data_IF_556465648973
#
_entry.id   IF_556465648973
#
_cell.length_a   1.000
_cell.length_b   1.000
_cell.length_c   1.000
_cell.angle_alpha   90.00
_cell.angle_beta   90.00
_cell.angle_gamma   90.00
#
_symmetry.space_group_name_H-M   'P 1'
#
loop_
_entity.id
_entity.type
_entity.pdbx_description
1 polymer ?
#
# COMPACT_ATOMS: atom_id res chain seq x y z
N UNK A 1 -11.57 17.67 -38.42
CA UNK A 1 -10.28 17.60 -37.87
C UNK A 1 -10.76 17.71 -36.27
N UNK A 2 -10.23 16.20 -35.53
CA UNK A 2 -10.74 16.49 -33.94
C UNK A 2 -10.25 17.21 -32.93
N UNK A 3 -10.40 17.82 -32.22
CA UNK A 3 -10.47 18.97 -31.05
C UNK A 3 -9.73 17.86 -30.36
N UNK A 4 -8.56 17.27 -29.55
CA UNK A 4 -8.15 17.22 -28.53
C UNK A 4 -8.33 18.05 -27.15
N UNK A 5 -9.89 17.95 -26.23
CA UNK A 5 -9.89 18.01 -25.13
C UNK A 5 -8.91 17.80 -24.29
N UNK A 6 -8.26 18.50 -23.57
CA UNK A 6 -7.33 18.27 -22.44
C UNK A 6 -7.58 19.17 -21.60
N UNK A 7 -7.98 18.48 -20.35
CA UNK A 7 -8.63 19.47 -19.16
C UNK A 7 -7.26 18.94 -18.18
N UNK A 8 -6.05 19.67 -17.82
CA UNK A 8 -4.82 19.45 -16.90
C UNK A 8 -4.17 19.65 -17.32
N UNK A 9 -3.31 21.09 -16.41
CA UNK A 9 -1.90 21.34 -17.12
C UNK A 9 -0.81 20.44 -16.89
N UNK A 10 -0.16 19.89 -17.95
CA UNK A 10 1.26 19.14 -18.45
C UNK A 10 2.09 19.46 -17.51
N UNK A 11 2.05 20.46 -16.25
CA UNK A 11 3.62 20.67 -15.43
C UNK A 11 3.63 20.37 -14.10
N UNK A 12 1.92 19.90 -14.11
CA UNK A 12 1.62 19.54 -12.43
C UNK A 12 1.72 18.17 -11.93
N UNK A 13 2.45 17.11 -12.05
CA UNK A 13 2.64 16.25 -10.63
C UNK A 13 2.02 16.86 -9.55
N UNK A 14 1.48 17.97 -9.24
CA UNK A 14 1.26 18.00 -7.76
C UNK A 14 0.53 16.86 -7.30
N UNK A 15 1.50 16.44 -5.94
CA UNK A 15 1.03 15.47 -5.09
C UNK A 15 -0.39 15.92 -5.08
N UNK A 16 -1.79 15.63 -4.96
CA UNK A 16 -2.99 16.16 -4.40
C UNK A 16 -2.79 16.51 -2.95
N UNK A 17 -2.92 17.99 -2.85
CA UNK A 17 -2.86 18.83 -1.55
C UNK A 17 -3.35 18.68 -0.50
N UNK A 18 -4.41 17.69 -0.88
CA UNK A 18 -5.17 17.01 0.72
C UNK A 18 -4.38 15.92 1.15
N UNK A 19 -3.36 15.30 0.58
CA UNK A 19 -2.83 14.29 1.29
C UNK A 19 -1.29 14.35 1.68
N UNK A 20 -1.46 14.56 2.97
CA UNK A 20 -0.23 14.76 4.07
C UNK A 20 0.62 13.86 3.52
N UNK A 21 2.14 14.42 2.71
CA UNK A 21 3.16 13.17 2.63
C UNK A 21 4.09 13.55 4.04
N UNK A 22 4.63 12.21 4.28
CA UNK A 22 5.98 12.39 5.20
C UNK A 22 7.17 11.33 5.14
N UNK A 23 8.02 11.93 4.60
CA UNK A 23 9.17 10.97 4.64
C UNK A 23 9.91 10.83 5.85
N UNK A 24 10.36 9.26 6.15
CA UNK A 24 11.13 8.77 6.90
C UNK A 24 12.67 8.37 6.52
N UNK A 25 13.80 8.92 6.69
CA UNK A 25 14.90 8.51 6.85
C UNK A 25 15.13 7.74 7.82
N UNK A 26 15.52 6.09 7.09
CA UNK A 26 16.33 4.82 8.16
C UNK A 26 17.55 5.51 7.84
N UNK A 27 18.10 4.73 9.08
CA UNK A 27 19.90 4.59 8.88
C UNK A 27 20.50 3.43 8.06
N UNK A 28 19.26 1.99 8.67
CA UNK A 28 19.88 1.32 7.13
C UNK A 28 18.04 0.50 6.93
N UNK A 29 18.26 -0.20 5.78
CA UNK A 29 17.22 -1.57 5.40
C UNK A 29 16.44 -2.04 6.58
N UNK A 30 17.41 -2.77 7.37
CA UNK A 30 16.92 -3.64 8.42
C UNK A 30 16.08 -2.85 9.66
N UNK A 31 16.29 -1.40 9.50
CA UNK A 31 14.93 -0.79 10.63
C UNK A 31 13.52 -0.76 10.02
N UNK A 32 13.18 -1.11 8.92
CA UNK A 32 12.13 -0.92 8.08
C UNK A 32 10.80 -1.91 8.38
N UNK A 33 11.44 -3.05 9.32
CA UNK A 33 10.24 -3.68 9.70
C UNK A 33 9.65 -3.36 10.90
N UNK A 34 10.70 -2.61 12.19
CA UNK A 34 10.22 -2.33 13.59
C UNK A 34 9.32 -0.74 12.91
N UNK A 35 9.81 -0.32 11.86
CA UNK A 35 9.54 1.29 11.50
C UNK A 35 7.98 1.23 11.04
N UNK A 36 7.92 -0.19 10.54
CA UNK A 36 6.51 -0.19 10.13
C UNK A 36 5.39 -0.88 11.10
N UNK A 37 6.10 -1.53 11.99
CA UNK A 37 5.47 -1.75 13.03
C UNK A 37 4.98 -0.63 14.21
N UNK A 38 5.78 0.48 14.29
CA UNK A 38 5.40 1.41 15.05
C UNK A 38 4.77 2.43 14.45
N UNK A 39 5.04 2.29 12.77
CA UNK A 39 3.85 3.33 12.52
C UNK A 39 2.41 2.77 11.71
N UNK A 40 1.99 1.45 12.43
CA UNK A 40 0.76 0.98 12.29
C UNK A 40 0.20 1.23 13.71
N UNK A 41 0.80 0.97 14.74
CA UNK A 41 0.23 1.77 16.03
C UNK A 41 -0.02 3.20 16.41
N UNK A 42 -0.12 3.66 15.38
CA UNK A 42 -0.66 4.95 14.97
C UNK A 42 -1.89 5.21 14.91
N UNK A 43 -2.84 3.96 14.54
CA UNK A 43 -3.85 3.83 13.57
C UNK A 43 -4.85 3.25 14.47
N UNK A 44 -6.28 3.64 14.75
CA UNK A 44 -7.11 2.86 15.18
C UNK A 44 -7.99 1.82 14.70
N UNK A 45 -8.26 1.56 15.85
CA UNK A 45 -9.12 -0.20 15.34
C UNK A 45 -10.09 0.75 14.19
N UNK A 46 -10.25 -0.11 13.05
CA UNK A 46 -10.84 -0.06 11.42
C UNK A 46 -10.36 0.79 10.99
N UNK A 47 -9.42 1.66 11.06
CA UNK A 47 -8.75 2.68 10.29
C UNK A 47 -7.85 1.17 8.91
N UNK A 48 -7.79 1.17 7.82
CA UNK A 48 -7.16 0.32 6.78
C UNK A 48 -5.83 1.09 6.16
N UNK A 49 -4.56 0.30 6.34
CA UNK A 49 -3.60 0.64 5.60
C UNK A 49 -3.62 0.32 4.76
N UNK A 50 -2.49 0.61 3.73
CA UNK A 50 -2.37 -0.12 2.39
C UNK A 50 -0.57 0.28 2.66
N UNK A 51 0.20 -0.45 2.57
CA UNK A 51 1.50 -1.08 2.33
C UNK A 51 2.25 -1.53 0.94
N UNK A 52 2.88 -0.69 0.09
CA UNK A 52 3.37 -1.23 -0.62
C UNK A 52 4.90 -1.44 -0.72
N UNK A 53 4.86 -2.53 -1.26
CA UNK A 53 6.26 -3.01 -1.38
C UNK A 53 6.70 -3.05 -2.83
N UNK A 54 8.51 -3.38 -3.70
CA UNK A 54 8.85 -3.60 -4.45
C UNK A 54 8.52 -4.78 -5.13
N UNK A 55 8.87 -6.01 -4.36
CA UNK A 55 8.66 -7.28 -4.84
C UNK A 55 7.88 -8.54 -4.06
N UNK A 56 7.39 -9.12 -5.09
CA UNK A 56 6.37 -10.05 -4.57
C UNK A 56 6.69 -11.13 -3.15
N UNK A 57 7.88 -11.68 -3.66
CA UNK A 57 8.36 -12.29 -2.28
C UNK A 57 8.36 -11.63 -1.05
N UNK A 58 8.82 -9.85 -1.09
CA UNK A 58 8.59 -9.18 -0.23
C UNK A 58 6.93 -9.00 0.46
N UNK A 59 6.27 -9.12 -0.30
CA UNK A 59 4.71 -9.06 0.36
C UNK A 59 4.34 -10.11 0.95
N UNK A 60 4.68 -11.37 0.76
CA UNK A 60 4.21 -12.25 1.58
C UNK A 60 5.33 -12.45 3.08
N UNK A 61 6.53 -11.70 2.71
CA UNK A 61 7.27 -11.74 4.13
C UNK A 61 6.68 -10.96 4.60
N UNK A 62 7.01 -9.50 4.58
CA UNK A 62 6.01 -8.19 5.09
C UNK A 62 5.10 -8.29 6.05
N UNK A 63 3.65 -9.59 5.18
CA UNK A 63 2.54 -9.76 5.68
C UNK A 63 2.15 -10.93 6.75
N UNK A 64 3.30 -12.00 6.06
CA UNK A 64 3.62 -12.96 7.25
C UNK A 64 4.15 -12.18 8.59
N UNK A 65 5.10 -11.42 8.35
CA UNK A 65 5.64 -11.13 9.64
C UNK A 65 4.95 -10.03 10.53
N UNK A 66 3.78 -8.96 9.71
CA UNK A 66 3.10 -8.68 10.50
C UNK A 66 1.63 -9.72 11.47
N UNK A 67 1.37 -10.36 10.61
CA UNK A 67 0.61 -11.43 11.06
C UNK A 67 1.40 -12.13 12.40
N UNK A 68 2.48 -12.18 12.56
CA UNK A 68 3.06 -13.30 13.49
C UNK A 68 3.33 -12.04 14.42
N UNK A 69 3.32 -10.64 14.17
CA UNK A 69 3.70 -9.65 15.33
C UNK A 69 2.00 -9.20 15.89
N UNK A 70 0.67 -9.94 15.31
CA UNK A 70 -0.37 -9.85 15.65
C UNK A 70 -1.62 -9.11 15.14
N UNK A 71 -0.70 -8.69 14.01
CA UNK A 71 -1.99 -7.72 13.28
C UNK A 71 -2.40 -8.67 11.94
N UNK A 72 -3.44 -8.16 12.11
CA UNK A 72 -4.57 -8.70 10.60
C UNK A 72 -3.79 -8.10 9.52
N UNK A 73 -2.83 -8.98 8.63
CA UNK A 73 -2.63 -8.87 7.15
C UNK A 73 -2.94 -9.55 6.08
N UNK A 74 -2.70 -8.96 4.89
CA UNK A 74 -3.37 -9.86 3.86
C UNK A 74 -2.08 -9.43 2.60
N UNK A 75 -1.74 -10.09 1.51
CA UNK A 75 -0.28 -10.08 0.85
C UNK A 75 -1.29 -10.08 -0.85
N UNK A 76 -0.83 -9.32 -1.61
CA UNK A 76 -1.78 -9.01 -2.96
C UNK A 76 -0.69 -8.82 -4.07
N UNK A 77 -0.49 -10.03 -4.64
CA UNK A 77 0.77 -9.56 -5.34
C UNK A 77 -0.03 -10.68 -6.83
N UNK A 78 0.93 -10.35 -7.88
CA UNK A 78 0.06 -11.42 -9.13
C UNK A 78 0.58 -12.76 -9.42
N UNK A 79 1.42 -13.35 -8.13
CA UNK A 79 1.30 -15.32 -7.64
C UNK A 79 0.52 -15.14 -6.86
N UNK A 80 -0.53 -14.77 -6.75
CA UNK A 80 -1.54 -15.45 -5.93
C UNK A 80 -3.00 -15.48 -6.72
N UNK A 81 -3.34 -16.76 -6.66
CA UNK A 81 -4.16 -17.38 -7.30
C UNK A 81 -5.55 -16.20 -7.32
N UNK A 82 -6.35 -16.39 -8.36
CA UNK A 82 -7.72 -14.96 -8.60
C UNK A 82 -8.32 -15.39 -7.06
N UNK A 83 -8.74 -16.62 -6.92
CA UNK A 83 -9.73 -16.91 -5.45
C UNK A 83 -8.80 -16.09 -4.35
N UNK A 84 -7.74 -16.43 -4.29
CA UNK A 84 -7.11 -15.79 -3.10
C UNK A 84 -6.76 -14.47 -2.99
N UNK A 85 -7.23 -14.20 -4.03
CA UNK A 85 -6.70 -12.41 -4.25
C UNK A 85 -8.20 -11.63 -3.97
N UNK A 86 -9.05 -12.36 -4.64
CA UNK A 86 -10.22 -11.79 -4.23
C UNK A 86 -10.88 -12.47 -2.83
N UNK A 87 -11.00 -12.73 -2.12
CA UNK A 87 -10.85 -13.29 -0.48
C UNK A 87 -9.94 -12.50 0.35
N UNK A 88 -8.78 -12.15 -0.21
CA UNK A 88 -7.45 -10.71 0.16
C UNK A 88 -8.39 -9.23 0.33
N UNK A 89 -8.68 -9.29 -0.98
CA UNK A 89 -9.49 -7.60 -1.32
C UNK A 89 -10.59 -7.60 -0.21
N UNK A 90 -11.45 -8.54 -0.62
CA UNK A 90 -12.45 -8.47 0.65
C UNK A 90 -12.80 -8.18 1.77
N UNK A 91 -11.54 -9.54 2.43
CA UNK A 91 -11.32 -9.37 3.79
C UNK A 91 -10.54 -7.71 3.75
N UNK A 92 -9.84 -6.84 3.07
CA UNK A 92 -9.69 -5.64 3.35
C UNK A 92 -10.19 -4.66 3.09
N UNK A 93 -11.32 -4.87 2.46
CA UNK A 93 -12.71 -4.30 1.86
C UNK A 93 -13.64 -3.91 3.25
N UNK A 94 -13.83 -4.96 3.87
CA UNK A 94 -14.98 -4.83 4.90
C UNK A 94 -13.82 -4.69 6.35
N UNK A 95 -12.66 -4.65 6.19
CA UNK A 95 -12.07 -4.28 7.30
C UNK A 95 -11.86 -5.46 8.58
N UNK A 96 -11.72 -6.58 8.07
CA UNK A 96 -11.73 -7.53 8.67
C UNK A 96 -9.99 -8.11 8.72
N UNK A 97 -9.52 -7.54 7.68
CA UNK A 97 -7.74 -7.65 7.39
C UNK A 97 -7.35 -5.88 7.55
N UNK A 98 -7.47 -4.97 8.32
CA UNK A 98 -6.87 -4.09 8.32
C UNK A 98 -5.73 -3.62 7.23
N UNK A 99 -4.48 -4.51 7.58
CA UNK A 99 -3.27 -3.95 6.39
C UNK A 99 -3.01 -5.26 5.74
N UNK A 100 -3.26 -4.31 3.89
CA UNK A 100 -3.17 -5.10 3.05
C UNK A 100 -1.76 -4.50 2.97
N UNK A 101 -0.99 -5.46 2.21
CA UNK A 101 0.37 -5.55 1.39
C UNK A 101 0.00 -6.09 0.41
N UNK A 102 0.96 -4.89 -0.88
CA UNK A 102 0.51 -5.32 -2.26
C UNK A 102 1.58 -4.85 -2.86
N UNK A 103 1.80 -5.60 -3.90
CA UNK A 103 2.89 -4.77 -5.29
C UNK A 103 2.08 -3.73 -6.20
N UNK A 104 3.16 -2.56 -6.67
CA UNK A 104 2.29 -1.59 -7.26
C UNK A 104 1.59 -2.06 -9.02
N UNK A 105 2.11 -3.06 -9.58
CA UNK A 105 1.45 -3.71 -10.66
C UNK A 105 0.05 -4.67 -9.98
N UNK A 106 -0.34 -4.90 -8.66
CA UNK A 106 -1.11 -5.58 -8.27
C UNK A 106 -1.90 -4.84 -7.25
N UNK A 107 -1.85 -3.40 -7.31
CA UNK A 107 -2.98 -2.36 -6.83
C UNK A 107 -3.18 -1.42 -7.57
N UNK A 108 -2.59 -1.56 -8.64
CA UNK A 108 -2.97 -0.48 -10.46
C UNK A 108 -4.31 -1.44 -9.83
N UNK A 109 -5.74 -0.37 -10.13
CA UNK A 109 -7.34 -0.67 -10.69
C UNK A 109 -7.60 -1.49 -9.14
N UNK A 110 -7.01 -0.84 -8.31
CA UNK A 110 -7.78 -1.63 -6.84
C UNK A 110 -8.59 -0.21 -6.44
N UNK A 111 -10.25 -0.60 -6.59
CA UNK A 111 -11.21 0.11 -5.88
C UNK A 111 -11.12 0.02 -4.56
N UNK A 112 -10.92 0.59 -3.40
CA UNK A 112 -10.62 0.41 -2.18
C UNK A 112 -10.71 1.70 -1.21
N UNK A 113 -12.24 1.86 -1.13
CA UNK A 113 -12.85 2.94 -0.13
C UNK A 113 -12.15 3.52 1.34
N UNK A 114 -11.77 4.47 1.80
CA UNK A 114 -11.93 4.64 3.30
C UNK A 114 -10.40 3.72 3.50
N UNK A 115 -9.22 4.20 2.71
CA UNK A 115 -7.89 3.89 3.82
C UNK A 115 -7.61 5.04 4.51
N UNK A 116 -7.26 5.00 5.17
CA UNK A 116 -6.45 6.05 6.34
C UNK A 116 -4.84 6.55 5.69
N UNK A 117 -4.02 5.75 5.50
CA UNK A 117 -2.94 5.32 4.75
C UNK A 117 -2.18 4.54 4.44
N UNK A 118 -1.26 5.08 3.00
CA UNK A 118 -0.73 4.68 2.20
C UNK A 118 0.76 4.71 3.03
N UNK A 119 1.55 3.44 3.07
CA UNK A 119 3.12 3.46 3.29
C UNK A 119 3.85 2.62 2.21
N UNK A 120 4.68 3.13 1.79
CA UNK A 120 5.59 3.11 0.77
C UNK A 120 6.70 2.07 1.40
N UNK A 121 6.83 1.32 2.12
CA UNK A 121 7.83 0.10 2.67
C UNK A 121 8.79 0.28 1.93
N UNK A 122 9.06 0.00 0.27
CA UNK A 122 9.86 -0.09 -0.55
C UNK A 122 9.33 1.27 -1.67
N UNK A 123 10.35 2.29 -1.38
CA UNK A 123 10.00 3.41 -2.41
C UNK A 123 9.99 3.02 -3.70
N UNK A 124 9.02 3.44 -4.77
CA UNK A 124 8.67 3.40 -5.72
C UNK A 124 10.08 3.47 -6.54
N UNK A 125 10.81 2.38 -7.32
CA UNK A 125 11.99 2.95 -7.91
C UNK A 125 11.67 3.93 -9.65
N UNK A 126 10.58 4.24 -9.50
CA UNK A 126 10.52 4.85 -10.76
C UNK A 126 10.62 6.85 -10.08
N UNK A 127 11.71 7.51 -10.06
CA UNK A 127 12.02 8.46 -11.05
C UNK A 127 11.68 8.41 -12.35
N UNK A 128 10.52 9.04 -12.99
CA UNK A 128 10.27 9.41 -14.44
C UNK A 128 10.66 10.97 -13.74
#
# INVERSE_FOLDING_TARGET
DPVLIQSGDPGELQANTDIAQNLLLLKSGDEKDSRLLELLRLFETGDRVLVFVARKQTCDVVANMLVRKGHKAGALHGDKEQAARERTLEAFRTGRTPVLVATDVAARGLDVKGVRAVINYDLANNTE
#
